data_IF_760929399630
#
_entry.id   IF_760929399630
#
_cell.length_a   1.000
_cell.length_b   1.000
_cell.length_c   1.000
_cell.angle_alpha   90.00
_cell.angle_beta   90.00
_cell.angle_gamma   90.00
#
_symmetry.space_group_name_H-M   'P 1'
#
loop_
_entity.id
_entity.type
_entity.pdbx_description
1 polymer ?
#
# COMPACT_ATOMS: atom_id res chain seq x y z
N UNK A 1 -14.45 19.78 -5.62
CA UNK A 1 -13.58 19.32 -4.78
C UNK A 1 -14.68 18.23 -4.67
N UNK A 2 -13.61 16.75 -4.46
CA UNK A 2 -14.42 15.44 -4.69
C UNK A 2 -15.25 14.77 -3.21
N UNK A 3 -15.97 14.78 -3.09
CA UNK A 3 -17.41 14.33 -1.24
C UNK A 3 -16.13 13.24 -1.06
N UNK A 4 -15.91 12.12 -1.92
CA UNK A 4 -15.38 11.16 -1.51
C UNK A 4 -14.02 11.18 -1.06
N UNK A 5 -12.74 11.98 -1.70
CA UNK A 5 -11.59 12.44 -0.92
C UNK A 5 -12.28 13.28 0.36
N UNK A 6 -13.05 13.93 0.55
CA UNK A 6 -12.83 14.43 1.87
C UNK A 6 -13.21 13.44 3.19
N UNK A 7 -14.59 12.81 2.89
CA UNK A 7 -14.16 11.52 3.73
C UNK A 7 -13.31 10.64 3.85
N UNK A 8 -12.26 10.16 2.85
CA UNK A 8 -11.13 9.23 3.27
C UNK A 8 -10.10 9.60 4.14
N UNK A 9 -10.28 11.52 3.52
CA UNK A 9 -9.01 12.15 4.26
C UNK A 9 -9.17 12.05 5.73
N UNK A 10 -10.71 12.68 5.82
CA UNK A 10 -10.92 12.49 7.73
C UNK A 10 -11.22 11.15 8.24
N UNK A 11 -11.61 9.57 7.40
CA UNK A 11 -11.10 8.95 8.06
C UNK A 11 -9.98 7.98 8.54
N UNK A 12 -9.12 8.38 7.40
CA UNK A 12 -7.63 8.47 7.50
C UNK A 12 -7.23 9.14 8.74
N UNK A 13 -7.22 10.71 8.55
CA UNK A 13 -6.86 11.35 9.54
C UNK A 13 -6.91 10.86 11.04
N UNK A 14 -8.56 10.88 10.92
CA UNK A 14 -8.85 10.36 12.71
C UNK A 14 -8.40 9.06 12.75
N UNK A 15 -8.10 8.02 11.96
CA UNK A 15 -7.70 6.42 12.48
C UNK A 15 -6.09 6.89 12.79
N UNK A 16 -5.10 7.91 12.22
CA UNK A 16 -3.88 8.14 12.10
C UNK A 16 -3.51 8.73 13.38
N UNK A 17 -4.60 9.46 13.63
CA UNK A 17 -4.77 10.52 15.19
C UNK A 17 -4.82 9.26 16.64
N UNK A 18 -5.62 8.32 16.37
CA UNK A 18 -6.00 7.45 17.19
C UNK A 18 -4.80 6.37 17.00
N UNK A 19 -4.31 5.69 16.14
CA UNK A 19 -3.48 4.71 16.42
C UNK A 19 -2.05 4.90 16.31
N UNK A 20 -1.47 5.82 15.55
CA UNK A 20 0.04 5.94 14.95
C UNK A 20 0.91 6.75 16.16
N UNK A 21 0.94 5.71 17.35
CA UNK A 21 1.53 6.22 18.60
C UNK A 21 2.68 6.57 18.54
N UNK A 22 3.86 6.90 19.40
CA UNK A 22 5.27 7.14 19.33
C UNK A 22 5.88 5.81 19.08
N UNK A 23 5.37 5.03 20.17
CA UNK A 23 5.71 3.61 20.74
C UNK A 23 5.03 2.66 19.64
N UNK A 24 4.05 2.67 18.73
CA UNK A 24 3.80 1.78 17.66
C UNK A 24 4.72 2.29 16.18
N UNK A 25 5.03 3.37 16.06
CA UNK A 25 6.13 4.08 15.03
C UNK A 25 7.67 3.72 15.30
N UNK A 26 8.06 3.09 16.55
CA UNK A 26 9.31 2.74 16.92
C UNK A 26 9.33 1.14 16.77
N UNK A 27 8.11 0.63 17.27
CA UNK A 27 8.12 -0.98 16.76
C UNK A 27 8.33 -0.83 15.42
N UNK A 28 7.09 -0.75 14.67
CA UNK A 28 7.55 -0.28 12.96
C UNK A 28 8.80 -0.38 12.17
N UNK A 29 9.40 0.49 12.89
CA UNK A 29 10.83 1.50 12.40
C UNK A 29 11.96 -0.34 12.55
N UNK A 30 11.41 -1.12 13.87
CA UNK A 30 12.17 -1.94 14.85
C UNK A 30 12.18 -3.22 13.79
N UNK A 31 11.23 -3.44 13.07
CA UNK A 31 10.82 -4.66 12.22
C UNK A 31 9.30 -5.08 12.57
N UNK A 32 8.69 -4.58 13.65
CA UNK A 32 7.50 -5.40 13.97
C UNK A 32 5.99 -4.43 13.35
N UNK A 33 5.09 -5.73 12.44
CA UNK A 33 4.37 -5.03 11.43
C UNK A 33 3.44 -4.65 12.58
N UNK A 34 2.41 -3.30 12.32
CA UNK A 34 1.34 -3.13 12.90
C UNK A 34 0.12 -4.13 12.61
N UNK A 35 -0.03 -4.70 12.83
CA UNK A 35 -0.88 -5.86 12.53
C UNK A 35 -2.86 -5.47 12.86
N UNK A 36 -2.66 -4.78 14.18
CA UNK A 36 -3.68 -3.95 14.66
C UNK A 36 -4.60 -2.42 13.68
N UNK A 37 -3.35 -2.43 13.39
CA UNK A 37 -3.37 -0.91 12.43
C UNK A 37 -3.58 -1.24 10.70
N UNK A 38 -2.87 -2.17 10.30
CA UNK A 38 -3.02 -2.93 9.14
C UNK A 38 -4.75 -3.66 9.14
N UNK A 39 -5.24 -4.16 10.21
CA UNK A 39 -6.55 -4.71 10.03
C UNK A 39 -7.83 -4.24 10.11
N UNK A 40 -7.36 -3.03 10.62
CA UNK A 40 -8.05 -1.63 10.69
C UNK A 40 -8.40 -1.31 9.31
N UNK A 41 -7.40 -1.03 8.89
CA UNK A 41 -7.12 0.05 7.23
C UNK A 41 -7.65 -1.08 6.44
N UNK A 42 -7.55 -2.57 6.27
CA UNK A 42 -8.86 -3.08 5.83
C UNK A 42 -9.40 -3.51 5.47
N UNK A 43 -10.15 -3.29 6.85
CA UNK A 43 -11.14 -3.42 7.12
C UNK A 43 -12.64 -2.13 6.99
N UNK A 44 -11.71 -1.16 6.84
CA UNK A 44 -11.85 0.28 5.61
C UNK A 44 -12.00 -0.05 4.72
N UNK A 45 -11.43 -0.67 3.91
CA UNK A 45 -11.42 -0.70 2.39
C UNK A 45 -10.46 0.21 1.67
N UNK A 46 -9.52 0.78 2.36
CA UNK A 46 -8.75 1.87 2.28
C UNK A 46 -7.89 1.64 1.48
N UNK A 47 -7.37 0.04 1.61
CA UNK A 47 -6.06 -0.34 0.44
C UNK A 47 -6.86 -0.44 -1.18
N UNK A 48 -8.07 -0.28 -1.28
CA UNK A 48 -8.53 -0.61 -2.48
C UNK A 48 -9.52 0.42 -2.96
N UNK A 49 -9.22 1.72 -2.14
CA UNK A 49 -9.70 3.49 -2.71
C UNK A 49 -9.77 3.99 -4.08
N UNK A 50 -8.80 3.08 -4.90
CA UNK A 50 -8.54 3.60 -5.69
C UNK A 50 -9.37 2.73 -7.18
N UNK A 51 -9.44 1.69 -6.62
CA UNK A 51 -10.16 0.32 -7.75
C UNK A 51 -11.76 1.50 -8.05
N UNK A 52 -12.46 0.37 -9.18
CA UNK A 52 -13.56 0.88 -9.51
C UNK A 52 -14.60 0.26 -8.33
N UNK A 53 -16.10 0.80 -8.52
CA UNK A 53 -17.05 -0.14 -7.18
C UNK A 53 -17.19 -0.99 -7.36
N UNK A 54 -17.01 -1.75 -8.89
CA UNK A 54 -17.64 -3.09 -9.17
C UNK A 54 -16.48 -4.12 -8.84
N UNK A 55 -15.19 -3.53 -8.51
CA UNK A 55 -13.98 -4.37 -7.82
C UNK A 55 -13.97 -4.18 -6.33
N UNK A 56 -14.94 -3.49 -5.77
CA UNK A 56 -15.09 -3.26 -4.35
C UNK A 56 -14.11 -2.03 -3.56
N UNK A 57 -13.91 -1.23 -4.69
CA UNK A 57 -13.55 -0.05 -4.54
C UNK A 57 -13.78 1.39 -4.23
N UNK A 58 -13.68 2.54 -4.10
CA UNK A 58 -14.38 3.92 -3.91
C UNK A 58 -14.20 4.92 -5.15
N UNK A 59 -13.68 4.27 -6.26
CA UNK A 59 -13.64 5.23 -7.22
C UNK A 59 -12.79 6.24 -7.52
N UNK A 60 -11.47 6.23 -6.48
CA UNK A 60 -10.66 7.29 -6.31
C UNK A 60 -9.75 7.65 -7.28
N UNK A 61 -9.76 8.65 -8.04
CA UNK A 61 -9.00 9.41 -8.88
C UNK A 61 -7.70 9.49 -8.30
N UNK A 62 -5.86 9.49 -9.19
CA UNK A 62 -5.16 9.90 -8.74
C UNK A 62 -4.84 10.76 -7.86
N UNK A 63 -5.33 12.54 -8.66
CA UNK A 63 -5.46 13.69 -8.17
C UNK A 63 -5.99 14.22 -6.95
N UNK A 64 -7.20 13.31 -6.30
CA UNK A 64 -7.30 13.24 -5.06
C UNK A 64 -7.05 12.34 -4.15
N UNK A 65 -6.22 11.35 -4.48
CA UNK A 65 -5.39 10.85 -3.46
C UNK A 65 -4.14 10.89 -3.04
N UNK A 66 -4.18 11.71 -3.65
CA UNK A 66 -2.91 12.92 -2.88
C UNK A 66 -2.89 13.61 -1.87
N UNK A 67 -4.38 13.55 -1.13
CA UNK A 67 -5.16 14.06 -0.24
C UNK A 67 -4.70 13.58 0.93
N UNK A 68 -5.19 12.29 0.62
CA UNK A 68 -4.66 10.88 1.27
C UNK A 68 -3.85 10.52 1.81
N UNK A 69 -2.66 10.47 0.77
CA UNK A 69 -0.91 10.67 0.97
C UNK A 69 -0.35 11.60 1.61
N UNK A 70 -0.82 12.85 1.48
CA UNK A 70 -0.43 14.07 2.37
C UNK A 70 -0.98 13.82 3.90
N UNK A 71 -1.79 12.77 4.62
CA UNK A 71 -2.47 12.63 5.60
C UNK A 71 -1.38 11.41 5.83
N UNK A 72 -1.41 10.58 5.33
CA UNK A 72 -0.25 9.10 5.63
C UNK A 72 1.36 9.97 5.74
N UNK A 73 1.87 10.89 5.08
CA UNK A 73 3.23 11.36 5.29
C UNK A 73 2.85 12.04 6.47
N UNK A 74 2.39 13.27 7.11
CA UNK A 74 1.92 14.02 8.05
C UNK A 74 2.06 13.40 9.38
N UNK A 75 1.05 11.94 9.31
CA UNK A 75 1.43 11.10 10.61
C UNK A 75 2.81 10.29 10.47
N UNK A 76 3.31 10.13 9.09
CA UNK A 76 4.38 8.88 9.29
C UNK A 76 3.72 7.24 9.31
N UNK A 77 2.51 7.28 8.99
CA UNK A 77 2.12 5.89 8.61
C UNK A 77 2.48 5.15 8.66
N UNK A 78 2.78 4.01 9.57
CA UNK A 78 3.51 2.67 9.38
C UNK A 78 3.42 1.72 8.66
N UNK A 79 2.41 1.89 7.89
CA UNK A 79 2.08 0.99 6.77
C UNK A 79 1.79 1.07 5.70
N UNK A 80 1.59 0.05 4.66
CA UNK A 80 2.01 0.66 2.94
C UNK A 80 0.80 1.04 2.24
N UNK A 81 -0.06 2.03 3.12
CA UNK A 81 -1.37 1.99 2.34
C UNK A 81 -1.24 3.21 1.18
N UNK A 82 -0.49 4.08 1.23
CA UNK A 82 -0.25 4.83 -0.12
C UNK A 82 0.29 3.68 -1.28
N UNK A 83 1.17 2.83 -1.08
CA UNK A 83 1.63 1.94 -2.63
C UNK A 83 0.30 0.65 -2.87
N UNK A 84 0.14 0.13 -1.62
CA UNK A 84 -1.10 -0.43 -2.02
C UNK A 84 -2.22 0.14 -2.80
N UNK A 85 -2.71 1.43 -2.58
CA UNK A 85 -3.75 2.04 -3.14
C UNK A 85 -3.04 2.20 -4.83
N UNK A 86 -2.03 2.88 -5.26
CA UNK A 86 -1.19 3.44 -5.76
C UNK A 86 -1.53 1.95 -7.02
N UNK A 87 -0.67 0.60 -6.47
CA UNK A 87 -1.01 -0.36 -7.18
C UNK A 87 -2.21 -0.83 -7.88
N UNK A 88 -3.59 -0.63 -6.70
CA UNK A 88 -4.52 -0.98 -7.36
C UNK A 88 -5.08 -0.07 -8.63
N UNK A 89 -4.93 1.07 -8.11
CA UNK A 89 -4.91 2.21 -9.34
C UNK A 89 -4.33 2.01 -10.54
N UNK A 90 -3.15 1.62 -10.35
CA UNK A 90 -2.23 0.97 -12.04
C UNK A 90 -2.68 -0.48 -12.72
N UNK A 91 -3.35 -0.86 -11.85
CA UNK A 91 -4.53 -2.21 -11.99
C UNK A 91 -5.52 -1.91 -12.77
N UNK A 92 -6.27 -0.76 -11.99
CA UNK A 92 -7.36 -0.55 -12.43
C UNK A 92 -7.18 0.22 -14.01
N UNK A 93 -6.22 1.24 -14.10
CA UNK A 93 -6.35 2.23 -15.26
C UNK A 93 -5.58 0.64 -16.55
N UNK A 94 -5.05 -0.10 -15.85
CA UNK A 94 -5.01 -1.14 -16.80
C UNK A 94 -6.06 -2.14 -17.70
N UNK A 95 -6.81 -2.02 -16.90
CA UNK A 95 -7.94 -3.03 -16.62
C UNK A 95 -7.63 -4.62 -16.34
N UNK A 96 -7.06 -4.43 -15.36
CA UNK A 96 -6.39 -5.65 -14.96
C UNK A 96 -7.37 -5.84 -13.53
N UNK A 97 -8.26 -6.97 -13.26
CA UNK A 97 -8.96 -7.31 -11.80
C UNK A 97 -7.57 -7.08 -10.86
N UNK A 98 -7.73 -6.67 -9.81
CA UNK A 98 -7.15 -6.52 -8.53
C UNK A 98 -7.35 -8.03 -7.73
N UNK A 99 -6.13 -8.74 -7.43
CA UNK A 99 -6.27 -9.90 -6.84
C UNK A 99 -6.71 -9.90 -5.14
N UNK A 100 -7.43 -9.99 -4.66
CA UNK A 100 -7.34 -10.10 -3.32
C UNK A 100 -6.09 -10.08 -2.16
N UNK A 101 -5.79 -9.71 -1.21
CA UNK A 101 -4.18 -9.48 -0.30
C UNK A 101 -3.54 -7.97 -0.53
N UNK A 102 -2.83 -7.84 0.21
CA UNK A 102 -1.72 -6.70 0.31
C UNK A 102 -1.05 -6.63 -1.32
N UNK A 103 -1.77 -5.46 -2.23
CA UNK A 103 -0.93 -5.12 -3.49
C UNK A 103 0.46 -4.09 -2.65
N UNK A 104 1.56 -4.83 -3.67
CA UNK A 104 2.95 -4.00 -3.16
C UNK A 104 3.37 -3.03 -4.64
N UNK A 105 3.96 -2.06 -4.74
CA UNK A 105 4.69 -1.23 -5.89
C UNK A 105 5.79 -2.06 -6.00
N UNK A 106 6.03 -2.92 -7.24
CA UNK A 106 7.63 -3.51 -7.24
C UNK A 106 8.25 -2.58 -8.40
N UNK A 107 9.53 -2.18 -8.49
CA UNK A 107 10.29 -1.54 -8.99
C UNK A 107 11.36 -2.48 -9.82
N UNK A 108 11.68 -2.47 -10.75
CA UNK A 108 13.01 -3.69 -11.25
C UNK A 108 14.32 -2.10 -10.81
N UNK A 109 15.05 -3.22 -10.31
CA UNK A 109 16.18 -2.74 -9.51
C UNK A 109 16.02 -1.97 -8.25
N UNK A 110 15.16 -1.41 -7.71
CA UNK A 110 14.54 -1.17 -6.12
C UNK A 110 14.64 -2.45 -5.71
N UNK A 111 15.80 -2.70 -4.62
CA UNK A 111 15.91 -3.55 -3.55
C UNK A 111 15.00 -3.72 -2.88
N UNK A 112 14.25 -3.84 -2.58
CA UNK A 112 13.33 -3.85 -1.51
C UNK A 112 11.80 -3.04 -1.73
N UNK A 113 10.64 -3.47 -0.75
CA UNK A 113 9.12 -2.96 -0.69
C UNK A 113 9.23 -2.75 0.43
N UNK A 114 8.54 -1.78 1.18
CA UNK A 114 7.93 -1.37 2.48
C UNK A 114 7.37 -2.42 2.79
N UNK A 115 7.65 -3.38 3.82
CA UNK A 115 6.85 -4.49 4.17
C UNK A 115 6.63 -6.12 3.30
N UNK A 116 7.45 -5.63 2.33
CA UNK A 116 7.67 -6.66 1.16
C UNK A 116 6.99 -8.02 1.86
N UNK A 117 7.98 -8.70 3.01
CA UNK A 117 7.24 -10.14 3.51
C UNK A 117 6.04 -10.01 3.71
N UNK A 118 5.01 -8.92 3.60
CA UNK A 118 3.37 -8.98 3.90
C UNK A 118 2.76 -8.54 2.49
N UNK A 119 3.34 -8.52 1.56
CA UNK A 119 2.49 -8.14 0.27
C UNK A 119 1.99 -9.93 -0.07
N UNK A 120 1.59 -9.74 -0.61
CA UNK A 120 0.39 -11.12 -1.52
C UNK A 120 0.80 -11.33 -3.05
N UNK A 121 0.70 -9.72 -3.08
CA UNK A 121 1.14 -9.53 -4.50
C UNK A 121 1.74 -8.52 -4.80
N UNK A 122 2.81 -8.37 -5.87
CA UNK A 122 3.57 -7.53 -7.12
C UNK A 122 2.80 -6.21 -8.09
N UNK A 123 2.96 -5.47 -7.85
CA UNK A 123 2.34 -4.66 -9.25
C UNK A 123 3.40 -4.16 -10.02
N UNK A 124 3.81 -3.74 -10.58
CA UNK A 124 5.05 -2.99 -11.31
C UNK A 124 5.28 -3.08 -13.04
N UNK A 125 6.49 -2.15 -13.47
CA UNK A 125 6.47 -2.00 -14.58
C UNK A 125 7.76 -2.87 -15.17
N UNK A 126 7.85 -3.88 -16.07
CA UNK A 126 8.92 -4.66 -16.95
C UNK A 126 8.71 -4.70 -18.58
N UNK A 127 9.44 -3.84 -18.96
CA UNK A 127 9.94 -3.66 -20.79
C UNK A 127 8.79 -2.73 -20.82
N UNK A 128 8.11 -1.32 -20.08
CA UNK A 128 7.14 -1.35 -20.49
C UNK A 128 5.46 -1.36 -20.07
N UNK A 129 5.57 -2.65 -19.81
CA UNK A 129 4.08 -2.81 -19.43
C UNK A 129 3.71 -3.56 -17.73
N UNK A 130 2.75 -2.97 -17.92
CA UNK A 130 2.41 -3.45 -16.44
C UNK A 130 2.46 -5.05 -16.28
N UNK A 131 2.98 -5.59 -14.91
CA UNK A 131 2.54 -6.78 -14.55
C UNK A 131 1.88 -7.12 -13.39
N UNK A 132 1.85 -8.14 -13.48
CA UNK A 132 1.29 -8.63 -11.77
C UNK A 132 1.35 -10.05 -11.62
N UNK A 133 2.10 -10.15 -10.73
CA UNK A 133 2.62 -11.63 -9.64
C UNK A 133 2.13 -11.57 -8.46
N UNK A 134 2.11 -13.05 -8.17
CA UNK A 134 2.05 -13.69 -6.85
C UNK A 134 3.45 -13.22 -6.04
N UNK A 135 3.45 -12.77 -4.88
CA UNK A 135 4.55 -12.76 -3.90
C UNK A 135 5.03 -13.80 -3.08
N UNK A 136 5.60 -15.02 -3.89
CA UNK A 136 6.35 -16.08 -3.54
C UNK A 136 6.84 -16.41 -2.51
N UNK A 137 7.88 -15.23 -2.25
CA UNK A 137 9.49 -15.15 -1.71
C UNK A 137 9.44 -14.28 -0.86
N UNK A 138 10.41 -13.80 0.08
CA UNK A 138 11.01 -12.82 0.23
C UNK A 138 12.40 -12.96 1.03
N UNK A 139 13.35 -12.23 1.09
CA UNK A 139 14.29 -11.78 1.56
C UNK A 139 14.63 -10.74 2.46
N UNK A 140 14.78 -10.42 3.18
CA UNK A 140 15.34 -9.28 4.27
C UNK A 140 15.96 -8.16 3.49
N UNK A 141 15.46 -7.41 3.34
CA UNK A 141 16.99 -6.44 2.53
C UNK A 141 17.56 -5.73 3.62
N UNK A 142 19.27 -5.59 3.29
CA UNK A 142 19.79 -4.91 3.84
C UNK A 142 19.82 -3.82 4.95
N UNK A 143 18.75 -2.86 4.24
CA UNK A 143 18.95 -1.58 5.21
C UNK A 143 17.74 -1.01 5.21
N UNK A 144 16.69 -0.67 6.07
CA UNK A 144 15.32 -0.04 6.41
C UNK A 144 16.06 1.27 5.10
N UNK A 145 14.97 1.48 4.71
CA UNK A 145 14.48 3.13 3.90
C UNK A 145 13.71 3.71 4.49
N UNK A 146 13.72 4.78 5.20
CA UNK A 146 13.17 6.08 5.57
C UNK A 146 12.61 5.39 6.73
N UNK A 147 13.63 4.59 8.07
CA UNK A 147 13.17 4.07 9.44
C UNK A 147 12.05 2.53 9.00
N UNK A 148 11.96 2.41 8.25
CA UNK A 148 10.67 1.33 8.14
C UNK A 148 11.59 -0.23 7.52
N UNK A 149 10.81 -1.32 7.85
CA UNK A 149 11.16 -2.75 7.19
C UNK A 149 11.35 -2.54 6.02
N UNK A 150 12.31 -3.13 5.14
CA UNK A 150 12.60 -3.20 3.61
C UNK A 150 12.89 -4.58 3.53
N UNK A 151 12.16 -4.98 2.38
CA UNK A 151 12.11 -6.69 2.29
C UNK A 151 12.46 -6.86 0.91
N UNK A 152 13.18 -7.51 0.00
CA UNK A 152 13.31 -8.08 -1.16
C UNK A 152 12.42 -8.93 -1.71
N UNK A 153 11.68 -8.66 -3.13
CA UNK A 153 10.96 -10.21 -3.07
C UNK A 153 11.25 -10.32 -4.56
N UNK A 154 10.76 -11.92 -4.77
CA UNK A 154 11.07 -12.72 -5.97
C UNK A 154 9.72 -12.95 -6.20
N UNK A 155 9.47 -12.28 -7.38
CA UNK A 155 8.37 -12.05 -8.55
C UNK A 155 7.97 -13.47 -9.05
N UNK A 156 6.68 -13.99 -8.51
CA UNK A 156 6.57 -15.57 -9.18
C UNK A 156 6.10 -15.69 -10.85
N UNK A 157 5.15 -16.14 -11.22
CA UNK A 157 5.10 -16.28 -12.74
C UNK A 157 3.76 -15.25 -12.93
N UNK A 158 4.26 -14.70 -13.95
CA UNK A 158 3.26 -14.01 -14.69
C UNK A 158 1.80 -14.43 -14.31
N UNK A 159 0.96 -13.88 -13.86
CA UNK A 159 -0.36 -13.83 -14.00
C UNK A 159 -1.31 -12.54 -15.21
#
# INVERSE_FOLDING_TARGET
MSEIRDILVEQVERLLADRSSPALLRAAEAGTWPEALWAEVESLGLPLAMLPEEQGGAGLGWGDSTAVWHVLGRHGAPVPLAESMAAGGLLAAAGIAAPAGMLALAVPREPGLPWGRKADHLVGIVDGSLVLHPATAHKHARQPISRLPYDSRVPGPRT
#
